data_IF_972606092355
#
_entry.id   IF_972606092355
#
_cell.length_a   1.000
_cell.length_b   1.000
_cell.length_c   1.000
_cell.angle_alpha   90.00
_cell.angle_beta   90.00
_cell.angle_gamma   90.00
#
_symmetry.space_group_name_H-M   'P 1'
#
loop_
_entity.id
_entity.type
_entity.pdbx_description
1 polymer ?
#
# COMPACT_ATOMS: atom_id res chain seq x y z
N UNK A 1 18.96 4.08 33.93
CA UNK A 1 19.35 2.70 33.72
C UNK A 1 18.78 1.85 32.75
N UNK A 2 19.25 1.49 31.92
CA UNK A 2 19.61 0.53 30.78
C UNK A 2 18.43 -0.70 31.06
N UNK A 3 17.24 -0.69 30.37
CA UNK A 3 16.65 -2.44 30.33
C UNK A 3 17.26 -2.77 29.21
N UNK A 4 17.49 -4.08 29.14
CA UNK A 4 17.98 -4.46 28.12
C UNK A 4 17.22 -5.05 26.62
N UNK A 5 17.74 -5.09 25.52
CA UNK A 5 16.90 -5.30 24.18
C UNK A 5 17.12 -7.07 24.40
N UNK A 6 15.80 -7.91 24.07
CA UNK A 6 16.41 -9.33 23.81
C UNK A 6 16.64 -9.64 22.44
N UNK A 7 17.92 -9.94 22.01
CA UNK A 7 17.91 -11.11 21.45
C UNK A 7 17.58 -11.44 20.09
N UNK A 8 18.44 -11.11 19.14
CA UNK A 8 18.77 -11.19 17.41
C UNK A 8 19.24 -12.68 17.45
N UNK A 9 19.48 -13.64 18.62
CA UNK A 9 20.46 -14.42 18.75
C UNK A 9 20.23 -15.88 18.32
N UNK A 10 18.55 -16.22 18.15
CA UNK A 10 18.36 -17.49 18.08
C UNK A 10 17.49 -17.57 16.72
N UNK A 11 17.92 -18.34 15.56
CA UNK A 11 17.82 -19.22 15.12
C UNK A 11 18.57 -19.88 13.84
N UNK A 12 18.87 -21.05 13.64
CA UNK A 12 19.88 -21.43 12.50
C UNK A 12 20.75 -22.56 13.39
N UNK A 13 20.44 -23.24 13.76
CA UNK A 13 21.64 -24.61 13.68
C UNK A 13 21.18 -25.69 13.34
N UNK A 14 21.68 -26.22 11.95
CA UNK A 14 21.74 -27.29 11.31
C UNK A 14 22.51 -27.58 10.12
N UNK A 15 23.74 -28.81 10.23
CA UNK A 15 24.82 -28.75 9.36
C UNK A 15 24.18 -28.76 7.93
N UNK A 16 24.76 -28.60 7.15
CA UNK A 16 25.15 -29.46 6.03
C UNK A 16 26.87 -29.20 5.22
N UNK A 17 27.49 -29.59 5.02
CA UNK A 17 28.65 -29.56 4.72
C UNK A 17 28.96 -29.28 3.39
N UNK A 18 29.47 -28.32 2.54
CA UNK A 18 30.24 -27.59 1.55
C UNK A 18 30.54 -26.54 1.20
N UNK A 19 32.18 -26.68 1.65
CA UNK A 19 33.05 -25.47 2.10
C UNK A 19 32.69 -24.37 0.78
N UNK A 20 32.69 -24.24 -0.23
CA UNK A 20 32.38 -23.30 -1.45
C UNK A 20 31.25 -22.59 -1.03
N UNK A 21 29.83 -23.09 -1.10
CA UNK A 21 28.64 -22.56 -1.34
C UNK A 21 28.31 -22.03 0.58
N UNK A 22 29.03 -22.47 1.26
CA UNK A 22 28.55 -21.51 2.55
C UNK A 22 29.28 -20.38 2.72
N UNK A 23 30.42 -19.85 2.10
CA UNK A 23 31.16 -18.52 2.18
C UNK A 23 30.44 -17.67 1.42
N UNK A 24 29.59 -17.97 0.55
CA UNK A 24 28.92 -16.72 -0.39
C UNK A 24 27.96 -16.93 0.71
N UNK A 25 27.10 -17.67 1.27
CA UNK A 25 25.66 -17.99 1.34
C UNK A 25 25.92 -17.09 2.75
N UNK A 26 27.32 -17.11 3.23
CA UNK A 26 27.50 -16.50 5.08
C UNK A 26 27.68 -15.50 4.66
N UNK A 27 28.83 -14.62 3.71
CA UNK A 27 28.92 -13.37 3.43
C UNK A 27 27.65 -12.67 2.90
N UNK A 28 26.56 -13.04 2.21
CA UNK A 28 25.11 -12.80 2.09
C UNK A 28 24.72 -12.75 3.00
N UNK A 29 24.58 -13.30 3.88
CA UNK A 29 24.21 -13.46 5.58
C UNK A 29 24.46 -11.93 6.21
N UNK A 30 26.10 -12.21 6.15
CA UNK A 30 26.94 -10.97 6.91
C UNK A 30 26.44 -9.54 6.68
N UNK A 31 26.39 -9.47 5.31
CA UNK A 31 26.30 -8.34 4.36
C UNK A 31 24.45 -7.88 4.75
N UNK A 32 23.68 -8.54 4.54
CA UNK A 32 22.11 -8.74 4.97
C UNK A 32 22.44 -8.02 6.57
N UNK A 33 23.07 -8.76 7.45
CA UNK A 33 22.75 -8.20 9.09
C UNK A 33 23.24 -6.89 8.79
N UNK A 34 24.31 -6.38 8.70
CA UNK A 34 24.54 -5.43 8.71
C UNK A 34 24.17 -4.18 8.01
N UNK A 35 23.36 -4.70 6.86
CA UNK A 35 21.81 -3.27 6.49
C UNK A 35 21.09 -3.22 7.24
N UNK A 36 20.63 -4.37 7.63
CA UNK A 36 19.46 -4.35 8.80
C UNK A 36 19.74 -4.03 10.03
N UNK A 37 21.21 -3.80 10.70
CA UNK A 37 21.58 -2.95 11.65
C UNK A 37 21.04 -1.75 11.47
N UNK A 38 21.88 -1.24 9.97
CA UNK A 38 21.89 -0.03 9.50
C UNK A 38 20.13 0.54 9.87
N UNK A 39 19.31 0.13 8.99
CA UNK A 39 18.37 0.19 8.79
C UNK A 39 17.03 0.99 9.69
N UNK A 40 17.59 -0.48 10.92
CA UNK A 40 17.08 -0.22 12.79
C UNK A 40 17.61 0.75 13.31
N UNK A 41 18.98 1.36 13.19
CA UNK A 41 19.65 2.20 13.42
C UNK A 41 19.24 3.54 13.46
N UNK A 42 18.41 3.79 12.17
CA UNK A 42 17.79 4.86 11.04
C UNK A 42 16.50 4.96 11.35
N UNK A 43 15.85 4.23 11.43
CA UNK A 43 14.37 4.16 12.06
C UNK A 43 14.36 4.49 13.34
N UNK A 44 15.18 4.16 14.37
CA UNK A 44 15.21 4.61 16.10
C UNK A 44 15.74 5.93 15.67
N UNK A 45 16.22 6.51 14.87
CA UNK A 45 16.95 7.97 14.65
C UNK A 45 15.69 8.50 14.69
N UNK A 46 14.61 8.39 13.65
CA UNK A 46 13.83 8.93 13.18
C UNK A 46 12.55 9.30 14.48
N UNK A 47 12.71 7.83 14.87
CA UNK A 47 11.50 7.67 16.08
C UNK A 47 11.76 8.59 17.51
N UNK A 48 13.10 8.57 17.77
CA UNK A 48 13.51 9.26 18.38
C UNK A 48 13.55 10.83 18.38
N UNK A 49 13.57 11.50 17.13
CA UNK A 49 13.16 12.29 16.60
C UNK A 49 11.44 12.98 16.44
N UNK A 50 10.81 11.96 16.52
CA UNK A 50 9.06 12.05 16.29
C UNK A 50 8.89 12.11 14.96
N UNK A 51 9.89 11.62 13.76
CA UNK A 51 9.86 12.04 12.47
C UNK A 51 8.65 10.91 11.92
N UNK A 52 8.97 9.62 12.88
CA UNK A 52 8.47 8.05 12.68
C UNK A 52 7.92 7.36 13.50
N UNK A 53 6.78 6.60 13.29
CA UNK A 53 5.84 6.07 14.12
C UNK A 53 5.23 4.44 13.25
N UNK A 54 5.50 3.59 13.22
CA UNK A 54 5.07 2.98 12.79
C UNK A 54 5.41 1.10 12.77
N UNK A 55 5.20 0.09 11.53
CA UNK A 55 6.19 -0.88 11.50
C UNK A 55 6.59 -1.73 10.74
N UNK A 56 8.01 -1.97 10.41
CA UNK A 56 8.67 -2.52 9.17
C UNK A 56 9.02 -3.85 9.31
N UNK A 57 8.42 -4.92 8.63
CA UNK A 57 8.68 -5.91 7.87
C UNK A 57 10.21 -6.24 7.06
N UNK A 58 10.69 -7.04 6.65
CA UNK A 58 11.98 -7.37 5.84
C UNK A 58 11.64 -8.99 5.86
N UNK A 59 11.26 -9.25 4.54
CA UNK A 59 11.71 -11.10 3.94
C UNK A 59 12.27 -11.03 2.82
N UNK A 60 13.44 -11.98 2.97
CA UNK A 60 13.49 -12.50 1.71
C UNK A 60 12.96 -14.09 1.44
N UNK A 61 13.03 -14.18 0.22
CA UNK A 61 12.80 -15.63 -0.17
C UNK A 61 11.90 -16.67 0.85
N UNK A 62 10.96 -15.65 1.16
CA UNK A 62 10.15 -16.41 2.56
C UNK A 62 10.74 -16.13 3.89
N UNK A 63 12.03 -16.08 3.74
CA UNK A 63 12.37 -16.23 5.51
C UNK A 63 12.59 -14.76 6.15
N UNK A 64 12.11 -14.63 7.24
CA UNK A 64 11.36 -13.56 7.63
C UNK A 64 13.17 -13.23 8.18
N UNK A 65 13.51 -11.69 7.97
CA UNK A 65 14.98 -11.50 8.10
C UNK A 65 14.67 -9.83 9.51
N UNK A 66 13.72 -9.38 9.38
CA UNK A 66 13.26 -8.40 10.11
C UNK A 66 11.51 -7.93 10.42
N UNK A 67 11.34 -8.25 11.79
CA UNK A 67 9.60 -7.92 12.01
C UNK A 67 9.85 -6.67 13.36
N UNK A 68 9.84 -5.49 13.56
CA UNK A 68 9.76 -4.10 14.39
C UNK A 68 8.19 -3.18 14.08
N UNK A 69 8.27 -2.93 15.45
CA UNK A 69 7.37 -1.45 15.39
C UNK A 69 8.41 -0.70 16.10
N UNK A 70 8.49 0.50 16.16
CA UNK A 70 8.93 1.38 16.05
C UNK A 70 7.97 2.70 16.36
N UNK A 71 7.86 3.22 17.65
CA UNK A 71 7.45 4.85 18.37
C UNK A 71 6.05 4.20 19.25
N UNK A 72 5.04 4.74 18.71
CA UNK A 72 3.43 4.79 19.48
C UNK A 72 2.67 4.50 18.49
N UNK A 73 1.41 3.46 18.91
CA UNK A 73 0.81 2.84 17.93
C UNK A 73 -0.63 3.85 18.11
N UNK A 74 -0.68 4.44 19.26
CA UNK A 74 -1.47 5.62 19.22
C UNK A 74 -0.58 7.18 19.55
N UNK A 75 -0.41 7.59 18.29
CA UNK A 75 0.34 8.87 18.60
C UNK A 75 -0.44 10.32 19.58
N UNK A 76 -1.47 10.15 19.46
CA UNK A 76 -2.28 11.63 20.04
C UNK A 76 -1.98 11.50 21.54
N UNK A 77 -2.53 10.01 22.16
CA UNK A 77 -2.30 9.93 23.34
C UNK A 77 -1.06 9.55 23.70
N UNK A 78 0.03 9.06 22.92
CA UNK A 78 1.66 8.51 23.25
C UNK A 78 1.14 7.42 23.82
N UNK A 79 0.46 6.79 23.84
CA UNK A 79 0.04 5.22 24.43
C UNK A 79 -0.08 3.90 23.28
N UNK A 80 0.57 3.02 23.91
CA UNK A 80 0.96 1.62 23.26
C UNK A 80 1.78 1.72 22.28
N UNK A 81 2.95 0.86 22.43
CA UNK A 81 3.83 1.13 21.35
C UNK A 81 3.55 -0.06 20.11
N UNK A 82 3.73 0.37 18.83
CA UNK A 82 4.26 -0.57 17.93
C UNK A 82 4.86 -1.55 17.57
N UNK A 83 3.99 -2.71 17.43
CA UNK A 83 4.44 -3.71 17.42
C UNK A 83 4.22 -4.18 16.32
N UNK A 84 4.88 -5.73 15.78
CA UNK A 84 4.63 -6.38 14.83
C UNK A 84 3.51 -7.21 14.54
N UNK A 85 2.28 -7.17 15.61
CA UNK A 85 1.17 -7.24 15.46
C UNK A 85 -0.05 -5.95 15.53
N UNK A 86 0.82 -4.57 15.31
CA UNK A 86 -0.36 -3.55 14.77
C UNK A 86 -1.02 -3.68 13.92
N UNK A 87 -2.15 -3.21 14.55
CA UNK A 87 -3.15 -3.18 12.66
C UNK A 87 -3.03 -1.90 12.25
N UNK A 88 -2.94 -1.46 11.39
CA UNK A 88 -2.90 0.00 10.36
C UNK A 88 -4.10 0.01 9.56
N UNK A 89 -4.72 1.09 9.07
CA UNK A 89 -5.34 1.85 8.09
C UNK A 89 -4.53 1.46 6.77
N UNK A 90 -4.69 0.39 6.03
CA UNK A 90 -3.38 0.15 4.98
C UNK A 90 -4.27 1.13 3.72
N UNK A 91 -4.90 2.20 3.74
CA UNK A 91 -4.94 2.99 3.12
C UNK A 91 -5.21 2.64 1.45
N UNK A 92 -4.56 3.31 0.05
CA UNK A 92 -4.67 2.82 -1.05
C UNK A 92 -4.17 1.42 -1.93
N UNK A 93 -3.58 0.93 -0.87
CA UNK A 93 -3.36 -0.77 -0.85
C UNK A 93 -4.59 -1.69 -0.70
N UNK A 94 -5.70 -0.85 -0.36
CA UNK A 94 -6.89 -1.80 -0.61
C UNK A 94 -7.90 -1.88 -1.39
N UNK A 95 -6.85 -0.70 -2.64
CA UNK A 95 -7.24 -0.94 -4.06
C UNK A 95 -6.43 -1.86 -4.92
N UNK A 96 -5.56 -3.12 -4.50
CA UNK A 96 -5.04 -3.84 -4.69
C UNK A 96 -6.22 -5.22 -4.66
N UNK A 97 -6.89 -5.67 -3.24
CA UNK A 97 -7.57 -6.15 -2.90
C UNK A 97 -8.79 -6.35 -3.83
N UNK A 98 -9.45 -4.63 -3.96
CA UNK A 98 -10.68 -4.96 -4.77
C UNK A 98 -10.51 -5.07 -6.24
N UNK A 99 -9.06 -4.95 -7.07
CA UNK A 99 -8.81 -5.11 -7.88
C UNK A 99 -8.22 -6.71 -8.12
N UNK A 100 -8.07 -7.50 -6.99
CA UNK A 100 -8.24 -9.01 -7.08
C UNK A 100 -9.34 -9.72 -7.22
N UNK A 101 -10.39 -9.09 -6.40
CA UNK A 101 -12.13 -9.54 -6.37
C UNK A 101 -12.61 -9.08 -7.54
N UNK A 102 -12.54 -7.87 -8.47
CA UNK A 102 -12.62 -7.78 -9.59
C UNK A 102 -12.11 -8.96 -10.96
N UNK A 103 -11.02 -9.28 -10.87
CA UNK A 103 -10.35 -10.32 -11.86
C UNK A 103 -10.90 -11.74 -11.28
N UNK A 104 -11.48 -11.91 -9.99
CA UNK A 104 -12.17 -13.30 -9.67
C UNK A 104 -13.45 -13.12 -10.02
N UNK A 105 -14.31 -12.04 -10.38
CA UNK A 105 -15.60 -12.00 -10.76
C UNK A 105 -15.93 -12.10 -12.13
N UNK A 106 -14.62 -11.99 -12.74
CA UNK A 106 -14.82 -11.93 -14.16
C UNK A 106 -13.95 -13.35 -14.46
N UNK A 107 -13.06 -14.16 -13.66
CA UNK A 107 -13.36 -15.44 -13.66
C UNK A 107 -14.49 -16.15 -13.67
N UNK A 108 -15.37 -16.09 -12.58
CA UNK A 108 -16.84 -16.60 -12.52
C UNK A 108 -17.68 -16.26 -13.36
N UNK A 109 -17.27 -15.01 -14.47
CA UNK A 109 -18.23 -14.21 -15.71
C UNK A 109 -19.85 -13.58 -14.85
N UNK A 110 -19.63 -13.12 -14.01
CA UNK A 110 -20.16 -12.07 -13.16
C UNK A 110 -20.21 -11.19 -13.44
N UNK A 111 -18.73 -10.75 -13.75
CA UNK A 111 -18.44 -9.13 -14.63
C UNK A 111 -17.68 -9.31 -16.07
N UNK A 112 -17.52 -8.99 -16.81
CA UNK A 112 -16.55 -8.88 -17.81
C UNK A 112 -15.84 -7.59 -17.93
N UNK A 113 -15.03 -8.07 -17.32
CA UNK A 113 -13.77 -6.57 -17.22
C UNK A 113 -13.85 -5.70 -18.36
N UNK A 114 -13.31 -6.58 -19.87
CA UNK A 114 -13.06 -5.80 -21.02
C UNK A 114 -14.22 -5.27 -21.96
N UNK A 115 -15.77 -5.96 -21.71
CA UNK A 115 -17.06 -5.44 -22.25
C UNK A 115 -17.55 -5.05 -21.71
N UNK A 116 -17.94 -5.09 -20.25
CA UNK A 116 -19.16 -4.42 -19.54
C UNK A 116 -18.79 -2.65 -19.33
N UNK A 117 -19.52 -2.10 -19.49
CA UNK A 117 -20.31 -1.22 -19.14
C UNK A 117 -20.41 -0.62 -17.29
N UNK A 118 -20.14 0.52 -17.19
CA UNK A 118 -20.53 1.16 -15.84
C UNK A 118 -22.30 1.19 -15.80
N UNK A 119 -22.71 1.43 -16.89
CA UNK A 119 -24.54 1.59 -17.04
C UNK A 119 -24.82 0.08 -17.14
N UNK A 120 -24.36 -1.30 -17.02
CA UNK A 120 -25.18 -2.01 -16.88
C UNK A 120 -25.25 -2.79 -14.95
N UNK A 121 -23.92 -1.83 -14.39
CA UNK A 121 -24.20 -1.66 -12.85
C UNK A 121 -24.73 -0.79 -11.91
N UNK A 122 -24.64 0.77 -12.60
CA UNK A 122 -25.13 1.68 -12.18
C UNK A 122 -25.76 2.41 -13.49
N UNK A 123 -26.74 2.15 -14.10
CA UNK A 123 -27.28 2.77 -14.93
C UNK A 123 -27.74 4.09 -14.64
N UNK A 124 -27.87 4.70 -13.32
CA UNK A 124 -28.59 5.74 -13.15
C UNK A 124 -27.45 6.83 -13.03
N UNK A 125 -25.63 6.29 -12.87
CA UNK A 125 -24.34 7.11 -12.79
C UNK A 125 -24.78 8.38 -14.26
N UNK A 126 -24.05 9.27 -13.89
CA UNK A 126 -23.88 10.12 -15.20
C UNK A 126 -22.96 9.68 -16.62
N UNK A 127 -23.22 9.82 -17.57
CA UNK A 127 -22.29 8.90 -18.81
C UNK A 127 -21.76 7.31 -18.45
N UNK A 128 -22.65 6.80 -17.49
CA UNK A 128 -22.54 5.34 -17.11
C UNK A 128 -22.15 4.27 -18.32
N UNK A 129 -23.11 4.59 -19.48
CA UNK A 129 -22.98 4.15 -20.77
C UNK A 129 -21.33 4.33 -21.23
N UNK A 130 -20.73 5.15 -21.46
CA UNK A 130 -19.00 5.40 -21.56
C UNK A 130 -18.38 5.04 -20.83
N UNK A 131 -18.22 4.64 -19.56
CA UNK A 131 -17.56 3.98 -19.03
C UNK A 131 -17.59 2.89 -18.78
N UNK A 132 -16.32 2.31 -19.44
CA UNK A 132 -16.10 0.66 -19.20
C UNK A 132 -15.85 0.40 -17.83
N UNK A 133 -15.65 -0.89 -17.58
CA UNK A 133 -15.22 -1.49 -15.93
C UNK A 133 -13.98 -1.29 -16.25
N UNK A 134 -12.60 -2.03 -17.09
CA UNK A 134 -11.70 -1.99 -17.12
C UNK A 134 -10.88 -1.03 -16.95
N UNK A 135 -11.74 0.73 -17.18
CA UNK A 135 -11.57 1.98 -17.26
C UNK A 135 -11.46 2.15 -15.60
N UNK A 136 -12.27 1.49 -14.66
CA UNK A 136 -12.22 1.78 -13.72
C UNK A 136 -11.04 1.71 -12.58
N UNK A 137 -10.21 -0.04 -13.24
CA UNK A 137 -9.45 -0.42 -12.50
C UNK A 137 -7.98 0.25 -13.18
N UNK A 138 -8.37 0.82 -13.77
CA UNK A 138 -7.08 1.58 -14.94
C UNK A 138 -6.69 3.12 -14.38
N UNK A 139 -8.09 3.65 -13.85
CA UNK A 139 -7.85 4.92 -13.30
C UNK A 139 -7.75 5.78 -14.49
N UNK A 140 -8.68 4.84 -15.62
CA UNK A 140 -8.87 6.24 -17.19
C UNK A 140 -10.14 6.62 -17.21
N UNK A 141 -11.07 6.07 -16.08
CA UNK A 141 -12.54 6.55 -16.90
C UNK A 141 -13.01 7.71 -16.97
N UNK A 142 -11.93 8.99 -16.55
CA UNK A 142 -12.44 10.56 -16.56
C UNK A 142 -13.44 10.87 -15.37
N UNK A 143 -13.34 10.11 -14.03
CA UNK A 143 -14.18 10.29 -12.75
C UNK A 143 -13.15 11.12 -11.87
N UNK A 144 -13.40 12.41 -11.79
CA UNK A 144 -12.67 13.02 -10.99
C UNK A 144 -12.30 12.65 -9.78
N UNK A 145 -11.01 13.05 -9.12
CA UNK A 145 -10.92 12.64 -7.61
C UNK A 145 -11.95 13.64 -7.33
N UNK A 146 -12.50 12.49 -5.64
CA UNK A 146 -13.29 13.18 -5.08
C UNK A 146 -12.27 14.49 -4.38
N UNK A 147 -11.11 14.50 -3.80
CA UNK A 147 -9.98 15.47 -3.33
C UNK A 147 -9.99 16.28 -4.10
N UNK A 148 -10.61 16.56 -5.62
CA UNK A 148 -10.52 17.83 -6.18
C UNK A 148 -11.74 18.15 -6.20
N UNK A 149 -12.28 18.03 -5.33
CA UNK A 149 -13.71 18.34 -5.46
C UNK A 149 -13.60 19.76 -3.96
N UNK A 150 -14.18 20.87 -4.83
CA UNK A 150 -14.02 22.49 -3.89
C UNK A 150 -14.88 21.82 -2.59
N UNK A 151 -15.86 20.80 -2.20
CA UNK A 151 -16.42 20.28 -1.02
C UNK A 151 -14.93 19.71 0.03
N UNK A 152 -14.18 18.65 -0.71
CA UNK A 152 -13.21 18.35 0.16
C UNK A 152 -12.17 19.42 1.37
N UNK A 153 -11.86 20.01 0.73
CA UNK A 153 -11.32 21.49 1.51
C UNK A 153 -12.61 21.78 2.43
N UNK A 154 -13.42 21.74 2.43
CA UNK A 154 -14.82 22.33 3.42
C UNK A 154 -15.17 21.32 4.47
N UNK A 155 -14.69 19.94 4.10
CA UNK A 155 -15.08 18.68 5.07
C UNK A 155 -13.77 18.92 5.82
N UNK A 156 -12.38 18.84 5.51
CA UNK A 156 -11.63 18.43 6.30
C UNK A 156 -10.88 19.77 7.37
N UNK A 157 -11.92 20.84 7.09
CA UNK A 157 -11.82 21.88 8.08
C UNK A 157 -12.11 21.17 9.29
N UNK A 158 -10.90 21.68 10.38
CA UNK A 158 -11.58 21.32 11.84
C UNK A 158 -12.70 21.71 12.21
N UNK A 159 -13.99 20.95 12.91
CA UNK A 159 -14.79 20.86 13.75
C UNK A 159 -16.30 21.16 13.15
N UNK A 160 -16.55 20.37 12.34
CA UNK A 160 -17.97 20.10 11.60
C UNK A 160 -18.85 18.82 11.20
N UNK A 161 -19.79 18.83 11.97
CA UNK A 161 -20.73 17.82 12.03
C UNK A 161 -21.34 17.89 10.89
N UNK A 162 -20.78 17.18 9.65
CA UNK A 162 -21.76 17.14 8.24
C UNK A 162 -22.44 15.99 8.09
N UNK A 163 -23.95 16.93 7.60
CA UNK A 163 -25.15 15.93 7.19
C UNK A 163 -24.94 17.08 5.86
N UNK A 164 -24.25 15.94 4.65
CA UNK A 164 -24.46 16.43 3.38
C UNK A 164 -25.40 15.20 2.88
N UNK A 165 -26.75 16.15 2.32
CA UNK A 165 -28.13 15.58 1.62
C UNK A 165 -26.99 14.80 0.20
N UNK A 166 -27.30 13.24 0.09
CA UNK A 166 -27.18 12.59 -1.74
C UNK A 166 -27.72 13.51 -2.38
N UNK A 167 -28.69 14.39 -2.56
CA UNK A 167 -28.36 15.20 -3.73
C UNK A 167 -27.59 16.07 -3.95
N UNK A 168 -26.89 16.42 -3.03
CA UNK A 168 -25.63 17.72 -3.73
C UNK A 168 -24.27 16.42 -4.37
N UNK A 169 -24.35 15.78 -3.77
CA UNK A 169 -23.43 14.64 -4.00
C UNK A 169 -23.56 13.95 -5.73
N UNK A 170 -24.85 13.89 -5.90
CA UNK A 170 -25.24 13.53 -7.17
C UNK A 170 -25.44 13.99 -8.09
N UNK A 171 -25.71 15.82 -7.41
CA UNK A 171 -25.19 16.89 -8.85
C UNK A 171 -23.95 17.33 -9.00
N UNK A 172 -23.49 16.80 -8.34
CA UNK A 172 -21.35 16.73 -8.92
C UNK A 172 -21.37 15.97 -9.57
N UNK A 173 -21.68 14.70 -9.82
CA UNK A 173 -22.08 14.07 -10.69
C UNK A 173 -21.97 14.12 -11.67
N UNK A 174 -22.84 15.12 -11.94
CA UNK A 174 -23.76 15.10 -13.27
C UNK A 174 -22.95 16.25 -13.78
N UNK A 175 -21.97 17.07 -13.47
CA UNK A 175 -21.39 18.24 -13.47
C UNK A 175 -20.38 18.05 -14.71
N UNK A 176 -19.94 16.90 -14.66
CA UNK A 176 -18.17 16.35 -14.40
C UNK A 176 -18.36 16.29 -16.07
N UNK A 177 -17.41 17.07 -17.68
CA UNK A 177 -17.26 16.41 -18.14
C UNK A 177 -16.58 15.76 -18.20
N UNK A 178 -16.60 14.57 -18.57
CA UNK A 178 -15.48 13.46 -18.73
C UNK A 178 -14.32 13.97 -19.74
N UNK A 179 -13.63 13.94 -18.87
CA UNK A 179 -12.28 14.15 -20.07
C UNK A 179 -11.21 12.86 -19.76
N UNK A 180 -11.17 12.35 -21.33
CA UNK A 180 -10.77 11.08 -21.35
C UNK A 180 -9.16 11.42 -21.54
N UNK A 181 -8.64 10.76 -20.60
CA UNK A 181 -6.75 11.28 -20.76
C UNK A 181 -6.45 10.52 -22.07
N UNK A 182 -6.13 11.62 -22.85
CA UNK A 182 -5.25 11.19 -24.33
C UNK A 182 -4.15 9.71 -23.73
N UNK A 183 -5.07 8.67 -24.22
CA UNK A 183 -3.71 7.89 -24.57
C UNK A 183 -2.60 7.94 -24.68
N UNK A 184 -1.68 7.77 -23.58
CA UNK A 184 -0.15 7.82 -23.65
C UNK A 184 -0.21 6.48 -24.37
N UNK A 185 0.55 6.38 -25.77
CA UNK A 185 1.07 5.26 -26.27
C UNK A 185 2.54 4.51 -25.49
N UNK A 186 1.42 3.60 -24.76
CA UNK A 186 2.46 2.92 -24.04
C UNK A 186 3.58 1.69 -24.50
N UNK A 187 4.43 2.29 -25.44
CA UNK A 187 5.76 1.61 -26.24
C UNK A 187 6.81 2.37 -26.46
N UNK A 188 7.77 1.40 -26.25
CA UNK A 188 9.21 1.54 -26.25
C UNK A 188 9.97 2.47 -24.90
N UNK A 189 10.59 1.81 -24.01
CA UNK A 189 11.69 2.10 -23.14
C UNK A 189 11.40 2.14 -21.63
N UNK A 190 10.45 0.97 -21.39
CA UNK A 190 10.99 0.42 -19.92
C UNK A 190 12.30 -0.32 -19.63
N UNK A 191 13.31 -0.07 -19.36
CA UNK A 191 14.14 -0.47 -19.08
C UNK A 191 13.80 -1.29 -17.68
N UNK A 192 14.04 -2.67 -17.89
CA UNK A 192 13.19 -3.21 -16.30
C UNK A 192 14.59 -2.81 -15.78
N UNK A 193 13.96 -2.57 -14.80
CA UNK A 193 14.75 -2.28 -13.07
C UNK A 193 14.74 -3.79 -12.46
N UNK A 194 15.91 -5.03 -12.12
CA UNK A 194 16.18 -6.09 -12.02
C UNK A 194 15.60 -4.76 -10.23
N UNK A 195 14.66 -5.30 -9.79
CA UNK A 195 14.77 -5.34 -7.90
C UNK A 195 14.67 -6.60 -8.01
N UNK A 196 15.93 -7.28 -7.07
CA UNK A 196 16.49 -7.96 -6.47
C UNK A 196 15.65 -8.72 -5.78
N UNK A 197 14.27 -9.09 -5.76
CA UNK A 197 13.00 -9.83 -4.32
C UNK A 197 13.25 -9.41 -2.75
N UNK A 198 13.32 -8.27 -2.94
CA UNK A 198 13.08 -7.47 -1.48
C UNK A 198 11.31 -7.02 -1.43
N UNK A 199 10.77 -7.50 -0.32
CA UNK A 199 9.83 -7.42 -0.41
C UNK A 199 9.57 -6.12 0.84
N UNK A 200 9.54 -4.91 0.81
CA UNK A 200 9.54 -3.93 1.86
C UNK A 200 8.39 -3.41 1.93
N UNK A 201 7.66 -3.52 3.04
CA UNK A 201 6.02 -2.39 3.74
C UNK A 201 6.31 -2.12 4.85
N UNK A 202 5.94 -0.59 4.60
CA UNK A 202 6.52 0.47 5.62
C UNK A 202 4.98 0.85 6.02
N UNK A 203 4.39 0.18 6.85
CA UNK A 203 3.12 1.10 7.78
C UNK A 203 3.45 2.33 8.82
#
# INVERSE_FOLDING_TARGET
MTSDLPAITNIISSSNSNTHINDQQDFLKTEYKKRLVKIDQFLNKLTQKKEFSGSLLISKHGQLLLSKGYGFSDYLTLSNLNTFETVYEVGSLTKEFTALIMLKLDEFRLVNLNEDYLSKYLPKYPHSHQIRIEMLLQHTSGIKDYTELPLFEKILSPGRNLNIPIQIILSWAQSLKILYPRRRNLTKNTKKMHIDNYYINIY
#
